data_IF_049555323379
#
_entry.id   IF_049555323379
#
_cell.length_a   1.000
_cell.length_b   1.000
_cell.length_c   1.000
_cell.angle_alpha   90.00
_cell.angle_beta   90.00
_cell.angle_gamma   90.00
#
_symmetry.space_group_name_H-M   'P 1'
#
loop_
_entity.id
_entity.type
_entity.pdbx_description
1 polymer ?
#
# COMPACT_ATOMS: atom_id res chain seq x y z
N UNK A 1 17.27 -11.21 14.95
CA UNK A 1 18.30 -12.27 14.36
C UNK A 1 19.43 -12.04 13.60
N UNK A 2 21.03 -11.99 14.23
CA UNK A 2 22.02 -11.13 13.50
C UNK A 2 22.31 -12.24 12.03
N UNK A 3 21.95 -11.80 10.64
CA UNK A 3 22.72 -13.16 9.55
C UNK A 3 24.55 -12.50 9.16
N UNK A 4 24.93 -13.22 10.22
CA UNK A 4 26.05 -13.13 9.78
C UNK A 4 26.39 -14.27 8.31
N UNK A 5 26.88 -14.13 7.28
CA UNK A 5 27.84 -14.26 6.70
C UNK A 5 28.03 -14.14 5.04
N UNK A 6 28.93 -13.53 4.60
CA UNK A 6 29.31 -13.41 2.94
C UNK A 6 29.27 -12.25 2.40
N UNK A 7 30.25 -11.39 2.50
CA UNK A 7 30.44 -10.23 1.58
C UNK A 7 31.56 -10.81 0.39
N UNK A 8 30.41 -10.74 -0.98
CA UNK A 8 31.75 -11.13 -1.96
C UNK A 8 31.66 -9.60 -2.12
N UNK A 9 33.16 -9.74 -2.55
CA UNK A 9 33.81 -7.82 -3.15
C UNK A 9 32.92 -7.82 -4.42
N UNK A 10 32.18 -5.93 -4.27
CA UNK A 10 31.49 -6.03 -5.22
C UNK A 10 32.50 -4.99 -5.99
N UNK A 11 32.84 -5.47 -7.59
CA UNK A 11 33.37 -4.17 -8.20
C UNK A 11 32.76 -2.96 -8.23
N UNK A 12 33.03 -2.04 -8.97
CA UNK A 12 33.00 -0.85 -9.32
C UNK A 12 31.81 -0.76 -10.47
N UNK A 13 30.54 -0.98 -10.47
CA UNK A 13 29.63 -0.92 -11.47
C UNK A 13 29.61 1.06 -11.69
N UNK A 14 29.37 0.68 -13.37
CA UNK A 14 29.36 2.22 -14.10
C UNK A 14 27.99 2.85 -13.85
N UNK A 15 27.86 3.74 -13.53
CA UNK A 15 26.16 4.61 -13.18
C UNK A 15 25.07 4.55 -14.74
N UNK A 16 25.87 4.05 -15.61
CA UNK A 16 24.64 2.95 -16.42
C UNK A 16 24.08 1.64 -16.11
N UNK A 17 25.02 0.86 -15.63
CA UNK A 17 24.58 -0.22 -15.10
C UNK A 17 23.74 0.12 -13.91
N UNK A 18 24.24 0.49 -12.87
CA UNK A 18 23.29 1.24 -11.84
C UNK A 18 21.69 1.55 -12.42
N UNK A 19 21.26 2.49 -13.44
CA UNK A 19 20.15 3.23 -13.72
C UNK A 19 19.50 1.85 -14.92
N UNK A 20 19.86 0.81 -15.11
CA UNK A 20 19.48 -0.19 -15.96
C UNK A 20 18.89 -1.16 -14.78
N UNK A 21 19.50 -1.62 -13.81
CA UNK A 21 18.94 -2.27 -12.87
C UNK A 21 17.79 -1.64 -12.00
N UNK A 22 18.27 -0.09 -11.81
CA UNK A 22 17.06 0.25 -10.95
C UNK A 22 15.73 0.34 -11.76
N UNK A 23 15.70 0.26 -13.07
CA UNK A 23 14.57 0.20 -13.84
C UNK A 23 13.62 -0.90 -14.28
N UNK A 24 14.94 -1.79 -14.16
CA UNK A 24 14.55 -3.60 -14.19
C UNK A 24 13.84 -3.78 -12.81
N UNK A 25 14.28 -3.11 -11.40
CA UNK A 25 14.01 -3.71 -10.65
C UNK A 25 12.56 -3.34 -10.08
N UNK A 26 12.32 -2.47 -10.29
CA UNK A 26 11.05 -1.27 -10.32
C UNK A 26 9.70 -1.75 -11.18
N UNK A 27 10.26 -2.29 -12.39
CA UNK A 27 9.22 -2.96 -13.51
C UNK A 27 8.96 -4.44 -13.08
N UNK A 28 9.61 -4.99 -12.04
CA UNK A 28 9.01 -6.42 -11.58
C UNK A 28 8.76 -6.58 -10.64
N UNK A 29 8.10 -5.34 -9.46
CA UNK A 29 7.82 -5.41 -8.39
C UNK A 29 8.68 -6.25 -7.23
N UNK A 30 9.98 -6.52 -7.75
CA UNK A 30 11.01 -7.10 -6.31
C UNK A 30 10.90 -5.60 -5.40
N UNK A 31 10.62 -6.92 -4.19
CA UNK A 31 11.16 -5.67 -2.80
C UNK A 31 12.60 -5.55 -2.84
N UNK A 32 12.76 -4.24 -2.47
CA UNK A 32 14.71 -3.94 -2.36
C UNK A 32 15.36 -4.82 -1.86
N UNK A 33 16.39 -5.15 -2.08
CA UNK A 33 18.00 -6.28 -1.43
C UNK A 33 17.92 -5.41 0.08
N UNK A 34 17.76 -6.42 1.54
CA UNK A 34 18.47 -6.04 2.51
C UNK A 34 18.77 -5.22 2.79
N UNK A 35 20.17 -4.72 1.84
CA UNK A 35 20.92 -3.85 2.02
C UNK A 35 20.50 -2.06 2.58
N UNK A 36 18.95 -2.07 1.85
CA UNK A 36 18.61 -0.83 2.19
C UNK A 36 17.38 -0.41 3.23
N UNK A 37 17.38 -1.66 4.35
CA UNK A 37 16.51 -1.71 5.59
C UNK A 37 17.96 -1.74 6.70
N UNK A 38 18.89 -2.07 6.92
CA UNK A 38 20.38 -1.81 7.55
C UNK A 38 20.91 -0.54 7.54
N UNK A 39 20.98 0.22 6.98
CA UNK A 39 21.25 1.35 6.44
C UNK A 39 20.80 2.74 7.52
N UNK A 40 19.37 1.98 7.18
CA UNK A 40 18.72 3.29 8.10
C UNK A 40 18.45 2.93 9.32
N UNK A 41 19.04 1.75 10.33
CA UNK A 41 18.91 1.73 11.32
C UNK A 41 20.44 1.81 11.94
N UNK A 42 21.23 1.42 11.14
CA UNK A 42 22.76 2.09 11.97
C UNK A 42 22.80 3.51 11.47
N UNK A 43 22.26 4.44 11.09
CA UNK A 43 22.38 5.97 10.99
C UNK A 43 21.57 6.90 12.29
N UNK A 44 20.67 5.41 12.14
CA UNK A 44 19.69 6.38 13.28
C UNK A 44 20.40 5.63 14.93
N UNK A 45 20.76 4.69 15.16
CA UNK A 45 22.10 4.30 16.15
C UNK A 45 23.43 4.88 16.31
N UNK A 46 23.60 5.63 15.48
CA UNK A 46 24.93 6.42 15.42
C UNK A 46 24.66 7.86 16.52
N UNK A 47 23.36 8.32 15.93
CA UNK A 47 23.04 9.62 16.59
C UNK A 47 22.58 9.71 18.03
N UNK A 48 22.36 8.30 19.27
CA UNK A 48 21.73 8.67 20.55
C UNK A 48 23.17 7.98 21.08
N UNK A 49 24.42 7.68 20.95
CA UNK A 49 25.19 6.73 21.88
C UNK A 49 26.52 7.79 21.75
N UNK A 50 26.84 8.62 22.64
CA UNK A 50 27.89 9.37 23.11
C UNK A 50 28.03 10.29 23.86
N UNK A 51 27.54 10.43 24.78
CA UNK A 51 28.36 11.18 26.16
C UNK A 51 29.24 10.10 27.18
N UNK A 52 30.34 10.98 27.41
CA UNK A 52 30.57 10.81 28.77
C UNK A 52 32.12 9.70 28.30
N UNK A 53 33.07 9.92 28.35
CA UNK A 53 33.89 10.09 29.61
C UNK A 53 35.86 10.70 28.89
N UNK A 54 36.87 11.06 29.30
CA UNK A 54 37.80 12.63 29.26
C UNK A 54 38.67 11.65 29.06
N UNK A 55 39.97 12.52 27.90
CA UNK A 55 41.20 12.51 27.73
C UNK A 55 41.68 13.89 27.67
N UNK A 56 43.32 14.04 27.86
CA UNK A 56 43.74 14.86 28.59
C UNK A 56 44.10 15.92 28.00
N UNK A 57 43.89 17.49 29.05
CA UNK A 57 43.88 18.59 28.51
C UNK A 57 44.85 19.70 27.29
N UNK A 58 43.91 19.31 26.28
CA UNK A 58 44.64 20.51 25.52
C UNK A 58 43.68 21.21 25.52
N UNK A 59 43.60 22.66 26.07
CA UNK A 59 42.40 23.43 25.50
C UNK A 59 42.51 24.08 24.73
N UNK A 60 41.26 24.44 23.52
CA UNK A 60 41.17 25.02 23.07
C UNK A 60 39.93 25.94 23.34
N UNK A 61 40.66 27.17 24.20
CA UNK A 61 39.85 28.59 24.68
C UNK A 61 38.49 28.28 23.91
N UNK A 62 37.32 28.19 24.27
CA UNK A 62 36.18 29.06 23.13
C UNK A 62 35.84 29.88 23.54
N UNK A 63 36.23 30.47 22.63
CA UNK A 63 36.02 32.31 22.46
C UNK A 63 35.08 32.93 23.08
N UNK A 64 35.04 33.61 24.36
CA UNK A 64 34.34 34.07 25.19
C UNK A 64 33.43 35.17 24.25
N UNK A 65 32.64 35.33 24.66
CA UNK A 65 31.11 35.99 24.07
C UNK A 65 31.93 37.41 23.71
N UNK A 66 32.79 38.14 24.30
CA UNK A 66 33.24 39.21 23.78
C UNK A 66 34.43 38.90 22.96
N UNK A 67 35.16 37.84 22.89
CA UNK A 67 36.15 37.27 21.63
C UNK A 67 34.96 37.23 20.10
N UNK A 68 34.14 36.47 20.50
CA UNK A 68 32.94 36.22 19.34
C UNK A 68 32.32 37.50 18.64
N UNK A 69 32.60 38.44 19.97
CA UNK A 69 31.85 39.92 19.37
C UNK A 69 33.06 40.68 18.67
N UNK A 70 34.23 40.83 19.11
CA UNK A 70 35.04 41.34 18.34
C UNK A 70 35.44 40.85 17.36
N UNK A 71 35.33 39.44 16.81
CA UNK A 71 35.74 39.10 15.45
C UNK A 71 34.52 38.86 14.58
N UNK A 72 33.37 39.33 14.79
CA UNK A 72 31.56 39.73 14.22
C UNK A 72 32.38 41.37 13.83
N UNK A 73 32.92 42.03 14.98
CA UNK A 73 33.13 43.76 14.73
C UNK A 73 33.69 43.79 13.26
N UNK A 74 35.24 42.93 13.36
CA UNK A 74 36.43 42.89 13.09
C UNK A 74 35.95 42.66 11.28
N UNK A 75 35.15 41.54 11.43
CA UNK A 75 34.82 40.99 9.92
C UNK A 75 33.68 42.31 9.18
N UNK A 76 32.95 42.64 9.81
CA UNK A 76 31.67 43.67 9.77
C UNK A 76 32.38 45.35 8.71
N UNK A 77 34.17 45.27 9.80
CA UNK A 77 34.64 46.41 9.30
C UNK A 77 35.37 46.16 7.86
N UNK A 78 35.90 44.90 7.76
CA UNK A 78 37.05 44.03 6.70
C UNK A 78 35.84 45.04 5.45
N UNK A 79 36.44 45.62 4.45
CA UNK A 79 36.31 45.61 3.22
C UNK A 79 36.82 47.08 2.13
N UNK A 80 36.40 46.95 1.07
CA UNK A 80 36.82 48.69 0.41
C UNK A 80 35.95 49.70 0.78
N UNK A 81 36.06 50.97 1.09
CA UNK A 81 35.46 51.83 1.46
C UNK A 81 36.21 53.03 1.08
N UNK A 82 34.93 54.18 0.44
CA UNK A 82 35.54 55.50 0.39
C UNK A 82 34.67 56.07 0.90
N UNK A 83 35.32 57.35 0.92
CA UNK A 83 34.69 59.21 1.79
C UNK A 83 34.78 60.10 0.26
N UNK A 84 33.85 60.86 0.45
CA UNK A 84 34.20 61.97 -0.49
C UNK A 84 34.02 63.44 -0.06
N UNK A 85 34.88 64.09 -0.05
CA UNK A 85 34.94 65.21 0.58
C UNK A 85 35.26 66.15 -0.71
N UNK A 86 34.53 67.56 -0.94
CA UNK A 86 33.97 67.91 -2.39
C UNK A 86 34.20 67.11 -3.79
N UNK A 87 35.24 67.18 -4.39
CA UNK A 87 35.40 66.22 -5.48
C UNK A 87 36.26 65.45 -5.45
N UNK A 88 37.07 65.35 -4.53
CA UNK A 88 38.09 63.89 -4.21
C UNK A 88 37.44 62.48 -3.37
N UNK A 89 38.01 61.62 -3.85
CA UNK A 89 37.56 60.30 -3.24
C UNK A 89 39.05 59.88 -2.55
N UNK A 90 38.49 59.95 -0.93
CA UNK A 90 39.48 59.19 -0.11
C UNK A 90 39.27 57.48 -0.24
N UNK A 91 40.52 56.67 -0.37
CA UNK A 91 40.00 55.27 -0.33
C UNK A 91 40.29 54.64 0.75
N UNK A 92 39.83 53.57 1.92
CA UNK A 92 40.23 53.51 2.78
C UNK A 92 39.84 51.87 3.10
N UNK A 93 40.84 50.94 3.03
CA UNK A 93 41.19 49.33 2.90
C UNK A 93 41.09 48.73 3.86
N UNK A 94 40.32 48.01 4.53
CA UNK A 94 40.34 47.34 6.25
C UNK A 94 40.56 46.07 6.08
N UNK A 95 41.50 45.23 6.29
CA UNK A 95 41.97 44.10 6.05
C UNK A 95 41.26 42.99 7.30
N UNK A 96 41.28 41.43 7.04
CA UNK A 96 40.74 41.11 7.75
C UNK A 96 42.06 40.35 9.18
N UNK A 97 43.27 40.76 8.66
CA UNK A 97 44.51 40.88 9.64
C UNK A 97 44.42 41.57 10.10
N UNK A 98 43.84 42.97 9.96
CA UNK A 98 44.21 43.93 10.59
C UNK A 98 44.81 44.97 10.17
N UNK A 99 45.16 45.03 9.00
CA UNK A 99 45.92 46.22 8.23
C UNK A 99 45.02 47.47 7.48
N UNK A 100 45.38 48.05 7.49
CA UNK A 100 44.62 49.28 6.53
C UNK A 100 45.54 49.98 6.12
N UNK A 101 44.90 50.52 4.95
CA UNK A 101 45.35 51.44 4.03
C UNK A 101 44.36 52.79 3.62
N UNK A 102 44.67 53.75 4.02
CA UNK A 102 43.89 54.94 3.36
C UNK A 102 44.96 56.13 2.95
N UNK A 103 44.82 56.64 1.58
CA UNK A 103 45.04 57.62 0.61
C UNK A 103 47.05 57.49 0.73
N UNK A 104 47.14 56.40 0.53
CA UNK A 104 48.69 55.75 -0.03
C UNK A 104 49.70 55.68 1.28
N UNK A 105 48.83 55.90 3.07
CA UNK A 105 49.30 55.43 4.13
C UNK A 105 49.04 54.05 4.67
N UNK A 106 49.74 52.82 4.72
CA UNK A 106 49.11 51.74 5.18
C UNK A 106 49.55 51.94 6.58
N UNK A 107 49.37 50.56 7.41
CA UNK A 107 49.56 50.37 8.72
C UNK A 107 48.90 49.45 9.44
N UNK A 108 48.39 49.20 10.85
CA UNK A 108 47.50 48.60 11.53
C UNK A 108 46.50 49.32 12.08
N UNK A 109 45.48 48.55 11.77
CA UNK A 109 44.27 48.98 12.75
C UNK A 109 43.96 47.93 14.20
N UNK A 110 43.77 49.00 15.07
CA UNK A 110 43.03 48.09 16.42
C UNK A 110 41.29 48.35 16.73
N UNK A 111 40.74 47.68 17.15
CA UNK A 111 38.98 48.00 17.08
C UNK A 111 38.95 47.70 19.01
N UNK A 112 38.55 48.15 19.52
CA UNK A 112 38.21 48.05 20.95
C UNK A 112 37.16 48.92 20.99
N UNK A 113 36.19 48.33 21.54
CA UNK A 113 34.74 48.56 21.75
C UNK A 113 33.93 49.41 20.55
N UNK A 114 34.03 50.85 20.24
CA UNK A 114 33.27 51.34 19.47
C UNK A 114 34.50 52.63 19.05
N UNK A 115 35.93 51.86 18.88
CA UNK A 115 36.73 53.13 18.67
C UNK A 115 37.63 52.04 18.17
N UNK A 116 37.88 52.58 16.98
CA UNK A 116 38.60 52.73 15.98
C UNK A 116 40.59 53.13 15.83
N UNK A 117 42.15 52.63 16.30
CA UNK A 117 42.81 52.85 16.47
C UNK A 117 43.75 52.60 15.19
N UNK A 118 44.08 53.83 14.16
CA UNK A 118 44.44 53.42 12.96
C UNK A 118 46.28 53.81 13.32
N UNK A 119 47.20 52.71 13.78
CA UNK A 119 48.40 53.16 13.65
C UNK A 119 49.24 52.75 12.59
N UNK A 120 50.12 53.73 12.38
CA UNK A 120 50.98 54.11 11.12
C UNK A 120 52.09 54.69 11.53
N UNK A 121 53.29 53.91 11.23
CA UNK A 121 54.68 54.47 11.91
C UNK A 121 54.51 54.41 13.32
N UNK A 122 54.64 55.98 13.76
CA UNK A 122 54.73 56.31 15.32
C UNK A 122 53.57 57.06 15.41
N UNK A 123 52.73 57.47 14.66
CA UNK A 123 51.56 58.28 14.59
C UNK A 123 50.19 57.11 14.91
N UNK A 124 49.93 57.41 16.12
CA UNK A 124 47.94 57.28 16.28
C UNK A 124 47.24 57.45 16.76
N UNK A 125 46.35 57.45 15.88
CA UNK A 125 44.96 58.71 15.50
C UNK A 125 43.73 57.25 16.06
N UNK A 126 43.20 57.59 16.57
CA UNK A 126 41.87 57.71 17.43
C UNK A 126 40.60 57.91 16.96
N UNK A 127 39.91 57.38 16.55
CA UNK A 127 38.60 57.69 15.73
C UNK A 127 37.27 56.67 16.58
N UNK A 128 36.25 57.33 16.55
CA UNK A 128 34.72 56.70 16.92
C UNK A 128 34.23 56.35 15.94
N UNK A 129 33.46 54.95 15.57
CA UNK A 129 33.16 54.73 14.40
C UNK A 129 31.83 54.54 14.65
N UNK A 130 30.75 54.18 13.48
CA UNK A 130 29.48 53.87 13.57
C UNK A 130 29.28 53.27 12.31
N UNK A 131 28.96 51.78 12.20
CA UNK A 131 28.92 50.82 11.30
C UNK A 131 27.41 50.53 10.84
N UNK A 132 27.00 51.29 9.49
CA UNK A 132 25.81 50.89 9.00
C UNK A 132 25.78 49.54 8.12
N UNK A 133 24.71 49.37 7.50
CA UNK A 133 25.05 48.10 6.37
C UNK A 133 26.04 48.21 5.22
N UNK A 134 26.31 49.83 4.45
CA UNK A 134 26.76 49.86 3.45
C UNK A 134 27.54 51.09 4.35
N UNK A 135 27.61 51.87 5.13
CA UNK A 135 28.65 53.08 5.71
C UNK A 135 29.26 52.83 6.80
N UNK A 136 30.06 53.24 7.01
CA UNK A 136 31.02 53.41 8.05
C UNK A 136 31.25 55.13 8.23
N UNK A 137 31.15 55.16 9.18
CA UNK A 137 31.18 56.59 10.28
C UNK A 137 32.20 56.90 10.94
N UNK A 138 33.41 57.39 10.57
CA UNK A 138 34.04 57.75 11.30
C UNK A 138 34.01 59.35 12.01
N UNK A 139 34.55 59.18 13.50
CA UNK A 139 34.56 60.89 13.86
C UNK A 139 35.43 60.60 15.22
N UNK A 140 36.09 62.15 15.29
CA UNK A 140 37.51 62.37 16.14
C UNK A 140 38.41 62.21 15.79
N UNK A 141 39.54 62.53 16.19
CA UNK A 141 40.72 62.72 16.50
C UNK A 141 41.24 63.88 15.83
N UNK A 142 41.42 63.88 14.28
CA UNK A 142 41.85 65.08 13.66
C UNK A 142 41.37 65.29 12.54
N UNK A 143 39.61 64.87 12.75
CA UNK A 143 38.57 65.54 11.90
C UNK A 143 38.28 66.45 12.21
N UNK A 144 37.77 67.43 11.08
CA UNK A 144 37.14 68.82 11.75
C UNK A 144 35.09 68.20 11.71
N UNK A 145 35.04 67.62 11.25
CA UNK A 145 33.40 67.05 10.54
C UNK A 145 33.26 65.02 10.47
N UNK A 146 32.75 64.65 11.01
CA UNK A 146 32.65 62.88 10.89
C UNK A 146 32.57 63.25 9.70
N UNK A 147 33.14 61.93 9.25
CA UNK A 147 33.55 61.22 7.64
C UNK A 147 32.62 60.16 7.13
N UNK A 148 32.07 60.11 6.45
CA UNK A 148 30.93 58.72 5.75
C UNK A 148 31.20 58.12 5.13
N UNK A 149 32.27 57.12 4.89
CA UNK A 149 32.93 56.05 4.25
C UNK A 149 31.42 55.73 3.57
N UNK A 150 31.00 55.00 2.40
CA UNK A 150 30.32 54.32 1.79
C UNK A 150 30.99 53.19 0.71
N UNK A 151 30.77 51.59 1.23
CA UNK A 151 31.03 50.70 0.98
C UNK A 151 31.61 50.74 -0.33
N UNK A 152 32.32 50.17 -1.05
CA UNK A 152 32.17 50.18 -2.71
C UNK A 152 31.29 49.06 -3.15
N UNK A 153 30.50 49.22 -3.48
CA UNK A 153 29.63 48.37 -4.49
C UNK A 153 30.06 47.37 -4.90
N UNK A 154 30.24 45.82 -4.92
CA UNK A 154 30.74 44.60 -5.20
C UNK A 154 30.66 44.88 -6.85
N UNK A 155 31.24 45.08 -7.81
CA UNK A 155 31.33 45.45 -9.23
C UNK A 155 31.07 44.02 -10.14
N UNK A 156 30.66 43.03 -8.75
CA UNK A 156 29.94 41.52 -9.09
C UNK A 156 28.51 41.80 -10.39
N UNK A 157 28.01 42.91 -10.04
CA UNK A 157 26.95 43.00 -10.80
C UNK A 157 27.34 43.35 -12.51
N UNK A 158 27.58 43.52 -12.21
CA UNK A 158 28.07 43.96 -14.13
C UNK A 158 29.13 43.11 -14.82
N UNK A 159 30.06 42.29 -13.80
CA UNK A 159 30.66 40.80 -13.75
C UNK A 159 29.69 40.12 -14.06
N UNK A 160 28.52 39.72 -13.28
CA UNK A 160 27.10 38.41 -13.65
C UNK A 160 26.48 38.36 -15.31
N UNK A 161 26.63 39.96 -15.78
CA UNK A 161 26.41 39.84 -17.03
C UNK A 161 27.34 39.91 -17.99
N UNK A 162 28.61 39.83 -18.03
CA UNK A 162 29.41 39.32 -18.78
C UNK A 162 30.32 37.97 -18.44
N UNK A 163 30.07 37.50 -17.27
CA UNK A 163 30.63 36.16 -16.45
C UNK A 163 29.26 34.75 -17.33
N UNK A 164 28.17 35.71 -17.84
CA UNK A 164 27.06 34.66 -18.02
C UNK A 164 27.37 34.30 -19.48
N UNK A 165 28.43 35.08 -19.90
CA UNK A 165 29.11 34.21 -21.22
C UNK A 165 30.55 33.61 -20.93
N UNK A 166 30.58 32.87 -19.96
CA UNK A 166 31.89 32.40 -19.65
C UNK A 166 31.51 30.91 -20.60
N UNK A 167 32.31 30.42 -21.21
CA UNK A 167 32.08 29.10 -21.67
C UNK A 167 31.81 27.94 -20.90
N UNK A 168 32.41 27.69 -19.85
CA UNK A 168 32.21 26.96 -19.12
C UNK A 168 30.83 26.77 -18.14
N UNK A 169 30.19 28.25 -18.03
CA UNK A 169 28.81 28.09 -17.59
C UNK A 169 27.85 28.13 -18.61
N UNK A 170 27.97 28.91 -19.92
CA UNK A 170 27.53 28.18 -21.12
C UNK A 170 27.27 26.73 -21.22
N UNK A 171 28.60 25.48 -21.31
CA UNK A 171 28.39 24.69 -21.45
C UNK A 171 27.69 23.62 -19.81
N UNK A 172 27.72 24.30 -19.05
CA UNK A 172 27.33 23.54 -17.84
C UNK A 172 25.39 23.93 -17.95
N UNK A 173 25.30 24.61 -18.76
CA UNK A 173 23.81 25.39 -18.75
C UNK A 173 22.77 24.38 -20.05
N UNK A 174 24.28 24.45 -21.06
CA UNK A 174 23.50 23.35 -21.99
C UNK A 174 23.57 21.70 -22.41
N UNK A 175 24.68 21.31 -21.02
CA UNK A 175 24.79 20.11 -20.21
C UNK A 175 23.52 19.68 -19.44
N UNK A 176 22.67 20.55 -18.83
CA UNK A 176 21.53 21.00 -18.20
C UNK A 176 20.37 20.40 -19.18
N UNK A 177 20.23 21.11 -19.99
CA UNK A 177 19.46 21.32 -21.06
C UNK A 177 19.43 19.69 -21.56
N UNK A 178 20.71 19.69 -21.95
CA UNK A 178 20.70 18.34 -23.12
C UNK A 178 20.10 17.00 -22.27
N UNK A 179 20.44 17.17 -20.81
CA UNK A 179 19.46 16.35 -19.94
C UNK A 179 18.54 16.31 -19.33
N UNK A 180 17.63 17.17 -20.10
CA UNK A 180 16.48 17.18 -20.13
C UNK A 180 15.54 16.91 -20.87
N UNK A 181 16.08 17.05 -22.04
CA UNK A 181 15.48 17.16 -23.30
C UNK A 181 15.82 15.43 -23.31
N UNK A 182 16.93 14.77 -22.77
CA UNK A 182 17.32 13.31 -22.73
C UNK A 182 15.43 12.55 -21.68
N UNK A 183 15.47 12.85 -20.80
CA UNK A 183 14.75 12.95 -19.94
C UNK A 183 13.37 12.52 -20.44
N UNK A 184 13.02 13.85 -21.35
CA UNK A 184 11.80 13.80 -22.12
C UNK A 184 11.82 13.13 -22.78
N UNK A 185 12.29 13.00 -23.50
CA UNK A 185 12.86 11.95 -24.91
C UNK A 185 12.64 10.18 -24.11
N UNK A 186 13.41 9.71 -23.45
CA UNK A 186 13.20 8.79 -23.04
C UNK A 186 12.04 8.21 -22.04
N UNK A 187 11.27 9.11 -21.56
CA UNK A 187 10.13 9.06 -21.09
C UNK A 187 8.97 9.42 -22.60
N UNK A 188 9.16 10.02 -23.39
CA UNK A 188 8.62 9.87 -24.63
C UNK A 188 8.60 8.30 -24.98
N UNK A 189 10.03 7.79 -25.20
CA UNK A 189 10.53 6.64 -25.98
C UNK A 189 9.52 5.28 -25.04
N UNK A 190 9.68 5.72 -23.68
CA UNK A 190 9.27 4.61 -22.85
C UNK A 190 7.55 4.63 -22.92
N UNK A 191 6.71 5.34 -23.17
CA UNK A 191 5.44 5.35 -23.34
C UNK A 191 4.76 5.08 -24.89
N UNK A 192 5.73 5.33 -25.85
CA UNK A 192 5.49 4.81 -27.03
C UNK A 192 6.18 3.43 -26.69
N UNK A 193 6.73 2.66 -26.29
CA UNK A 193 6.76 1.38 -26.35
C UNK A 193 5.69 0.99 -25.66
N UNK A 194 5.22 1.70 -24.25
CA UNK A 194 4.09 0.82 -23.73
C UNK A 194 2.96 0.73 -24.30
N UNK A 195 2.48 1.95 -24.94
CA UNK A 195 1.36 1.70 -26.07
C UNK A 195 1.09 1.37 -26.60
N UNK A 196 2.96 0.56 -27.89
CA UNK A 196 2.82 -0.19 -28.91
C UNK A 196 2.76 -1.65 -27.85
N UNK A 197 3.13 -2.25 -26.80
CA UNK A 197 3.09 -3.06 -25.78
C UNK A 197 1.24 -3.44 -25.99
N UNK A 198 1.09 -2.42 -25.33
CA UNK A 198 -0.63 -2.72 -25.37
C UNK A 198 -1.04 -2.75 -26.53
N UNK A 199 -0.88 -2.04 -27.57
CA UNK A 199 -1.58 -2.05 -29.27
C UNK A 199 -1.62 -3.60 -29.00
N UNK A 200 -0.06 -4.38 -29.12
CA UNK A 200 0.13 -5.65 -29.38
C UNK A 200 -1.14 -6.52 -28.69
N UNK A 201 -1.01 -6.38 -27.48
CA UNK A 201 -1.37 -7.29 -26.12
C UNK A 201 -3.27 -7.44 -26.82
N UNK A 202 -3.78 -5.79 -27.24
CA UNK A 202 -5.32 -5.95 -27.50
C UNK A 202 -5.21 -6.10 -28.69
N UNK A 203 -4.46 -5.98 -29.66
CA UNK A 203 -5.22 -6.48 -31.27
C UNK A 203 -4.63 -8.16 -31.54
N UNK A 204 -3.54 -8.68 -30.36
CA UNK A 204 -3.01 -10.13 -30.61
C UNK A 204 -4.60 -10.62 -30.08
N UNK A 205 -5.54 -11.18 -31.90
CA UNK A 205 -6.11 -12.05 -31.89
C UNK A 205 -5.90 -13.46 -31.61
N UNK A 206 -4.15 -13.62 -31.71
CA UNK A 206 -3.45 -15.00 -31.38
C UNK A 206 -2.53 -15.32 -30.01
N UNK A 207 -3.01 -14.52 -28.83
CA UNK A 207 -3.04 -14.69 -27.79
C UNK A 207 -3.64 -15.69 -27.54
N UNK A 208 -3.50 -16.66 -25.97
CA UNK A 208 -4.04 -17.51 -25.07
C UNK A 208 -5.30 -16.56 -24.48
N UNK A 209 -5.18 -15.03 -23.95
CA UNK A 209 -6.18 -14.29 -23.48
C UNK A 209 -7.07 -13.73 -24.33
N UNK A 210 -6.77 -14.08 -25.75
CA UNK A 210 -7.90 -13.43 -26.65
C UNK A 210 -9.30 -14.54 -26.50
N UNK A 211 -9.48 -15.57 -26.03
CA UNK A 211 -10.62 -16.10 -25.33
C UNK A 211 -11.15 -15.62 -24.02
N UNK A 212 -10.36 -14.75 -23.84
CA UNK A 212 -10.94 -14.20 -22.27
C UNK A 212 -11.60 -12.69 -22.70
N UNK A 213 -11.03 -12.44 -23.83
CA UNK A 213 -11.39 -10.55 -23.53
C UNK A 213 -12.75 -10.51 -25.05
N UNK A 214 -12.87 -12.01 -26.05
CA UNK A 214 -13.77 -11.84 -26.63
C UNK A 214 -15.21 -11.29 -26.49
N UNK A 215 -15.84 -12.23 -25.07
CA UNK A 215 -16.95 -12.12 -24.63
C UNK A 215 -17.31 -10.19 -23.76
N UNK A 216 -16.48 -9.49 -23.82
CA UNK A 216 -16.63 -8.50 -23.12
C UNK A 216 -15.56 -7.06 -23.78
N UNK A 217 -15.83 -7.05 -25.00
CA UNK A 217 -14.85 -6.14 -25.60
C UNK A 217 -15.23 -4.68 -25.49
N UNK A 218 -16.33 -4.41 -24.70
CA UNK A 218 -16.36 -2.61 -24.10
C UNK A 218 -15.57 -2.52 -22.70
N UNK A 219 -16.23 -3.32 -21.94
CA UNK A 219 -15.08 -3.77 -20.45
C UNK A 219 -13.60 -3.60 -20.67
N UNK A 220 -13.51 -4.37 -21.38
CA UNK A 220 -11.48 -4.74 -22.02
C UNK A 220 -10.77 -3.26 -22.34
N UNK A 221 -11.53 -2.75 -23.13
CA UNK A 221 -11.04 -1.48 -23.71
C UNK A 221 -11.10 -0.20 -22.38
N UNK A 222 -12.26 -0.27 -21.69
CA UNK A 222 -11.95 0.46 -20.71
C UNK A 222 -11.05 0.51 -19.38
N UNK A 223 -10.67 -0.78 -18.93
CA UNK A 223 -9.73 -1.36 -18.23
C UNK A 223 -8.40 -1.18 -18.65
N UNK A 224 -8.68 -1.65 -20.05
CA UNK A 224 -6.83 -1.25 -20.65
C UNK A 224 -6.59 0.25 -20.65
N UNK A 225 -7.39 1.25 -21.12
CA UNK A 225 -7.33 2.81 -20.92
C UNK A 225 -7.04 3.03 -19.56
N UNK A 226 -7.73 2.83 -18.31
CA UNK A 226 -7.35 3.29 -17.18
C UNK A 226 -5.51 2.72 -16.39
N UNK A 227 -5.37 1.40 -17.09
CA UNK A 227 -3.75 0.83 -16.67
C UNK A 227 -3.11 1.77 -17.36
N UNK A 228 -3.22 1.75 -19.33
CA UNK A 228 -2.21 2.78 -19.42
C UNK A 228 -2.24 4.16 -19.09
N UNK A 229 -3.20 4.53 -18.72
CA UNK A 229 -3.12 6.17 -18.31
C UNK A 229 -2.42 6.56 -16.87
N UNK A 230 -2.91 5.34 -15.70
CA UNK A 230 -2.16 5.12 -14.61
C UNK A 230 -0.49 5.14 -14.92
N UNK A 231 -0.29 4.01 -15.75
CA UNK A 231 1.52 3.98 -16.15
C UNK A 231 1.96 4.96 -16.96
N UNK A 232 1.00 6.38 -17.35
CA UNK A 232 1.75 7.63 -17.70
C UNK A 232 2.02 8.16 -17.43
N UNK A 233 0.91 8.42 -16.04
CA UNK A 233 0.99 9.36 -14.54
C UNK A 233 2.10 8.60 -13.96
N UNK A 234 2.70 7.83 -13.88
CA UNK A 234 3.84 6.91 -12.84
C UNK A 234 4.93 7.34 -13.74
N UNK A 235 4.66 7.53 -15.29
CA UNK A 235 6.18 7.56 -15.96
C UNK A 235 6.98 9.42 -15.64
N UNK A 236 5.55 10.03 -15.87
CA UNK A 236 5.37 11.50 -16.24
C UNK A 236 5.77 11.70 -14.69
N UNK A 237 5.31 11.58 -13.74
CA UNK A 237 5.68 11.67 -12.29
C UNK A 237 7.55 11.67 -12.28
N UNK A 238 7.81 10.74 -12.68
CA UNK A 238 9.06 10.30 -12.24
C UNK A 238 10.08 10.66 -13.29
N UNK A 239 9.65 11.38 -14.53
CA UNK A 239 10.33 12.20 -15.38
C UNK A 239 10.47 13.58 -14.73
N UNK A 240 9.57 14.12 -13.82
CA UNK A 240 9.15 15.46 -13.51
C UNK A 240 10.30 15.36 -12.23
N UNK A 241 10.07 14.50 -11.32
CA UNK A 241 11.32 14.43 -10.51
C UNK A 241 12.68 14.42 -10.73
N UNK A 242 12.94 13.98 -11.76
CA UNK A 242 14.68 13.95 -12.46
C UNK A 242 14.61 15.36 -13.29
N UNK A 243 13.74 15.84 -13.43
CA UNK A 243 14.08 17.47 -14.20
C UNK A 243 14.20 18.13 -13.20
N UNK A 244 13.41 18.09 -11.89
CA UNK A 244 13.41 18.73 -10.49
C UNK A 244 15.16 18.95 -9.84
N UNK A 245 15.27 17.68 -10.27
CA UNK A 245 17.12 17.30 -9.85
C UNK A 245 17.55 18.21 -10.66
N UNK A 246 17.50 18.55 -11.77
CA UNK A 246 18.65 19.50 -12.75
C UNK A 246 18.58 20.59 -11.93
N UNK A 247 17.35 21.45 -11.85
CA UNK A 247 16.89 21.94 -11.42
C UNK A 247 17.45 22.95 -10.02
N UNK A 248 18.03 21.79 -9.29
CA UNK A 248 18.68 21.46 -7.73
C UNK A 248 17.96 21.31 -6.59
N UNK A 249 16.78 21.05 -6.84
CA UNK A 249 15.96 19.89 -6.19
C UNK A 249 16.03 18.85 -5.67
N UNK A 250 16.29 18.74 -4.59
CA UNK A 250 16.91 17.25 -4.31
C UNK A 250 15.53 16.28 -4.22
N UNK A 251 16.14 15.37 -5.34
CA UNK A 251 14.83 13.88 -5.48
C UNK A 251 14.50 13.60 -4.61
N UNK A 252 15.49 12.96 -3.21
CA UNK A 252 14.94 12.43 -2.04
C UNK A 252 13.96 13.28 -1.38
N UNK A 253 13.74 14.54 -1.66
CA UNK A 253 13.02 15.83 -0.95
C UNK A 253 11.39 15.50 -1.71
N UNK A 254 11.78 15.54 -2.85
CA UNK A 254 10.82 15.50 -3.67
C UNK A 254 9.67 14.05 -3.50
N UNK A 255 10.58 12.50 -3.67
CA UNK A 255 10.21 11.35 -2.86
C UNK A 255 9.60 11.61 -1.34
N UNK A 256 10.04 12.26 -0.70
CA UNK A 256 9.69 12.42 0.39
C UNK A 256 8.02 13.37 0.73
N UNK A 257 7.71 13.82 -0.32
CA UNK A 257 6.85 14.66 -0.48
C UNK A 257 5.83 13.73 -0.86
N UNK A 258 6.13 12.74 -1.80
CA UNK A 258 5.38 11.88 -2.24
C UNK A 258 4.45 10.53 -1.59
N UNK A 259 5.56 10.14 -0.29
CA UNK A 259 5.22 9.22 0.19
C UNK A 259 3.67 10.33 1.01
N UNK A 260 3.57 11.29 1.69
CA UNK A 260 2.51 11.54 2.24
C UNK A 260 1.35 11.49 1.05
N UNK A 261 1.54 12.08 0.03
CA UNK A 261 0.18 11.56 -0.71
C UNK A 261 0.09 10.32 -1.24
N UNK A 262 1.05 9.31 -1.06
CA UNK A 262 1.11 7.96 -1.57
C UNK A 262 0.19 7.10 -0.08
N UNK A 263 0.38 7.87 1.15
CA UNK A 263 -0.43 7.53 2.35
C UNK A 263 -1.57 7.55 2.51
N UNK A 264 -2.06 8.72 1.91
CA UNK A 264 -3.58 9.34 1.45
C UNK A 264 -4.24 8.02 0.41
N UNK A 265 -3.78 8.20 -0.83
CA UNK A 265 -4.46 6.82 -1.84
C UNK A 265 -4.34 5.71 -0.86
N UNK A 266 -3.17 4.94 -0.47
CA UNK A 266 -3.19 3.94 0.83
C UNK A 266 -3.75 3.81 1.53
N UNK A 267 -4.59 4.49 2.53
CA UNK A 267 -5.87 4.48 3.18
C UNK A 267 -6.68 4.49 2.18
N UNK A 268 -7.14 5.40 0.82
CA UNK A 268 -8.18 5.61 0.31
C UNK A 268 -8.59 4.35 -0.41
N UNK A 269 -7.35 3.37 -0.47
CA UNK A 269 -7.65 1.89 -1.69
C UNK A 269 -7.34 0.57 -0.52
N UNK A 270 -7.21 1.35 1.14
CA UNK A 270 -6.92 0.01 1.44
C UNK A 270 -8.18 -1.15 1.70
N UNK A 271 -9.22 -0.54 1.67
CA UNK A 271 -10.20 -1.49 1.22
C UNK A 271 -10.55 -2.60 -0.06
N UNK A 272 -9.86 -1.86 -0.96
CA UNK A 272 -9.96 -2.58 -2.47
C UNK A 272 -8.84 -3.52 -2.21
N UNK A 273 -7.35 -3.31 -1.48
CA UNK A 273 -6.63 -4.30 -1.14
C UNK A 273 -6.97 -5.58 -0.46
N UNK A 274 -7.81 -5.35 0.67
CA UNK A 274 -8.26 -6.45 1.68
C UNK A 274 -9.59 -6.88 0.73
N UNK A 275 -10.38 -6.89 0.11
CA UNK A 275 -10.99 -7.48 -0.82
C UNK A 275 -10.32 -8.50 -1.85
N UNK A 276 -9.25 -8.15 -2.32
CA UNK A 276 -8.57 -8.41 -3.41
C UNK A 276 -7.20 -9.26 -2.77
N UNK A 277 -7.16 -9.23 -1.55
CA UNK A 277 -6.21 -10.62 -0.59
C UNK A 277 -7.21 -11.23 0.01
N UNK A 278 -7.87 -11.43 0.50
CA UNK A 278 -9.47 -12.32 1.13
C UNK A 278 -9.98 -12.91 -0.16
N UNK A 279 -10.27 -12.53 -1.35
CA UNK A 279 -10.97 -12.83 -2.94
C UNK A 279 -9.12 -13.75 -2.73
N UNK A 280 -8.36 -13.89 -3.02
CA UNK A 280 -7.51 -14.31 -3.13
C UNK A 280 -7.36 -15.98 -2.67
N UNK A 281 -7.58 -15.23 -1.52
CA UNK A 281 -7.05 -16.95 -0.09
C UNK A 281 -8.44 -17.49 -0.36
N UNK A 282 -9.91 -17.06 -0.42
CA UNK A 282 -10.87 -18.13 -0.67
C UNK A 282 -10.92 -18.74 -1.91
N UNK A 283 -10.23 -18.07 -3.05
CA UNK A 283 -10.28 -19.42 -4.13
C UNK A 283 -9.31 -20.37 -4.43
N UNK A 284 -7.90 -19.40 -3.68
CA UNK A 284 -6.41 -20.31 -3.89
C UNK A 284 -6.78 -21.64 -2.46
N UNK A 285 -7.89 -21.77 -1.50
CA UNK A 285 -8.02 -22.18 -0.70
C UNK A 285 -9.34 -23.50 -0.82
N UNK A 286 -9.79 -23.12 -2.12
CA UNK A 286 -11.13 -23.71 -2.18
C UNK A 286 -11.83 -23.37 -0.60
N UNK A 287 -12.38 -22.24 -0.22
CA UNK A 287 -13.12 -22.51 0.95
C UNK A 287 -14.22 -22.96 0.40
N UNK A 288 -15.32 -22.42 -0.63
CA UNK A 288 -16.16 -22.89 -0.96
C UNK A 288 -16.15 -22.39 -2.70
N UNK A 289 -17.08 -23.19 -4.02
CA UNK A 289 -17.09 -23.37 -5.28
C UNK A 289 -18.26 -22.55 -5.90
N UNK A 290 -18.07 -22.11 -7.24
CA UNK A 290 -19.52 -21.77 -7.86
C UNK A 290 -20.53 -22.82 -7.94
N UNK A 291 -21.78 -22.70 -7.44
CA UNK A 291 -23.00 -23.30 -7.36
C UNK A 291 -23.06 -23.97 -6.11
N UNK A 292 -21.98 -24.13 -5.07
CA UNK A 292 -21.58 -24.48 -3.38
C UNK A 292 -23.43 -23.72 -3.23
N UNK A 293 -24.38 -24.23 -1.96
CA UNK A 293 -25.38 -23.16 -1.03
C UNK A 293 -24.53 -23.12 0.35
N UNK A 294 -24.30 -21.38 0.37
CA UNK A 294 -23.65 -21.32 1.52
C UNK A 294 -24.44 -20.20 2.46
N UNK A 295 -24.18 -20.02 3.42
CA UNK A 295 -24.39 -18.81 4.33
C UNK A 295 -23.17 -18.14 4.57
N UNK A 296 -23.16 -16.97 4.15
CA UNK A 296 -22.19 -15.54 4.45
C UNK A 296 -22.93 -14.19 5.42
N UNK A 297 -22.51 -13.68 6.42
CA UNK A 297 -22.97 -12.91 7.05
C UNK A 297 -24.65 -12.37 6.60
N UNK A 298 -24.58 -13.47 7.63
CA UNK A 298 -26.49 -13.71 7.91
C UNK A 298 -27.14 -13.61 6.11
N UNK A 299 -26.95 -13.38 4.95
CA UNK A 299 -27.28 -14.05 3.59
C UNK A 299 -27.08 -15.29 3.21
N UNK A 300 -28.25 -16.28 2.96
CA UNK A 300 -28.35 -17.52 2.81
C UNK A 300 -28.30 -17.70 0.95
N UNK A 301 -27.10 -18.33 0.12
CA UNK A 301 -27.68 -18.34 -1.14
C UNK A 301 -26.62 -19.12 -1.55
N UNK A 302 -27.40 -19.76 -3.02
CA UNK A 302 -26.03 -20.87 -4.13
C UNK A 302 -24.97 -19.49 -4.57
N UNK A 303 -23.96 -19.80 -4.95
CA UNK A 303 -22.75 -19.29 -5.61
C UNK A 303 -22.87 -18.81 -6.95
N UNK A 304 -23.35 -18.16 -7.54
CA UNK A 304 -23.23 -17.35 -9.05
C UNK A 304 -22.21 -16.87 -9.41
N UNK A 305 -21.27 -16.32 -8.68
CA UNK A 305 -20.27 -15.99 -9.37
C UNK A 305 -18.91 -15.55 -8.00
N UNK A 306 -17.96 -16.01 -8.17
CA UNK A 306 -16.97 -15.57 -6.98
C UNK A 306 -15.62 -14.51 -7.84
N UNK A 307 -15.50 -13.48 -7.74
CA UNK A 307 -14.55 -12.51 -7.88
C UNK A 307 -13.60 -12.18 -7.25
N UNK A 308 -12.26 -11.43 -7.47
CA UNK A 308 -11.29 -11.44 -6.81
C UNK A 308 -11.32 -10.16 -5.08
N UNK A 309 -12.88 -9.10 -5.89
CA UNK A 309 -12.98 -8.14 -5.42
C UNK A 309 -14.72 -8.37 -4.07
N UNK A 310 -15.07 -9.43 -4.77
CA UNK A 310 -16.64 -9.58 -4.39
C UNK A 310 -17.07 -11.18 -4.50
N UNK A 311 -18.12 -11.48 -3.97
CA UNK A 311 -18.50 -12.91 -4.20
C UNK A 311 -20.25 -12.44 -4.30
N UNK A 312 -20.93 -13.19 -5.38
CA UNK A 312 -22.29 -13.16 -5.48
C UNK A 312 -23.27 -14.42 -5.28
N UNK A 313 -24.04 -14.24 -4.31
CA UNK A 313 -24.85 -15.34 -3.99
C UNK A 313 -26.60 -15.11 -4.73
N UNK A 314 -27.13 -15.87 -5.44
CA UNK A 314 -28.56 -15.72 -5.54
C UNK A 314 -29.28 -16.53 -3.97
N UNK A 315 -30.28 -15.51 -3.80
CA UNK A 315 -31.18 -16.50 -2.63
C UNK A 315 -32.55 -17.22 -2.88
N UNK A 316 -33.20 -17.90 -2.36
CA UNK A 316 -34.49 -18.45 -2.85
C UNK A 316 -35.87 -17.48 -3.65
N UNK A 317 -35.56 -16.24 -2.98
CA UNK A 317 -36.33 -15.48 -4.03
C UNK A 317 -35.82 -14.75 -4.74
N UNK A 318 -34.53 -15.28 -5.55
CA UNK A 318 -34.16 -14.69 -6.73
C UNK A 318 -32.77 -14.07 -6.78
N UNK A 319 -33.06 -13.04 -5.75
CA UNK A 319 -32.12 -11.52 -5.57
C UNK A 319 -30.57 -12.20 -5.42
N UNK A 320 -29.99 -11.38 -6.29
CA UNK A 320 -28.54 -11.75 -6.69
C UNK A 320 -27.80 -10.53 -5.08
N UNK A 321 -27.41 -10.80 -4.40
CA UNK A 321 -26.86 -9.99 -2.92
C UNK A 321 -25.38 -10.11 -3.82
N UNK A 322 -24.47 -9.15 -3.98
CA UNK A 322 -23.59 -8.82 -3.99
C UNK A 322 -22.51 -8.74 -2.96
N UNK A 323 -20.75 -9.81 -2.10
CA UNK A 323 -21.01 -9.52 -0.84
C UNK A 323 -18.87 -8.88 -1.34
N UNK A 324 -18.63 -8.17 -1.09
CA UNK A 324 -17.50 -7.70 -0.94
C UNK A 324 -16.78 -8.47 -0.10
N UNK A 325 -15.31 -9.20 -0.55
CA UNK A 325 -15.07 -10.24 -0.17
C UNK A 325 -14.09 -9.72 1.60
N UNK A 326 -13.83 -8.83 1.62
CA UNK A 326 -13.16 -8.24 3.08
C UNK A 326 -14.33 -8.60 4.37
N UNK A 327 -15.80 -8.25 3.40
CA UNK A 327 -16.97 -8.56 4.77
C UNK A 327 -17.07 -10.41 5.20
N UNK A 328 -16.37 -11.45 4.18
CA UNK A 328 -16.29 -12.70 4.34
C UNK A 328 -15.43 -13.25 5.36
N UNK A 329 -15.94 -12.56 6.76
CA UNK A 329 -15.35 -13.55 8.15
C UNK A 329 -15.70 -14.74 8.46
N UNK A 330 -16.61 -16.16 8.13
CA UNK A 330 -16.91 -17.05 8.69
C UNK A 330 -17.72 -17.57 7.41
N UNK A 331 -17.94 -18.58 6.73
CA UNK A 331 -18.92 -19.02 5.65
C UNK A 331 -18.82 -20.40 6.37
N UNK A 332 -20.54 -20.44 6.38
CA UNK A 332 -21.29 -21.63 6.82
C UNK A 332 -21.55 -22.87 5.50
N UNK A 333 -21.22 -23.69 5.04
CA UNK A 333 -21.29 -24.59 3.81
C UNK A 333 -21.91 -24.99 3.81
N UNK A 334 -23.70 -25.37 3.04
CA UNK A 334 -24.70 -26.75 3.47
C UNK A 334 -24.13 -27.62 2.70
N UNK A 335 -23.99 -28.58 3.71
CA UNK A 335 -23.91 -30.12 2.71
C UNK A 335 -24.65 -30.67 1.57
N UNK A 336 -24.77 -30.67 0.08
CA UNK A 336 -25.40 -31.19 -0.22
C UNK A 336 -26.47 -30.24 -0.92
N UNK A 337 -25.72 -28.59 -0.91
CA UNK A 337 -26.99 -27.76 -1.34
C UNK A 337 -28.14 -27.34 -0.25
N UNK A 338 -28.57 -27.93 0.57
CA UNK A 338 -29.94 -27.98 1.41
C UNK A 338 -29.76 -28.40 2.82
N UNK A 339 -30.66 -27.79 3.40
CA UNK A 339 -31.74 -28.53 4.80
C UNK A 339 -32.15 -29.67 4.50
N UNK A 340 -31.95 -30.70 5.72
CA UNK A 340 -32.98 -31.86 5.45
C UNK A 340 -33.75 -32.07 7.09
N UNK A 341 -34.97 -32.09 7.02
CA UNK A 341 -35.74 -32.17 8.12
C UNK A 341 -36.13 -33.75 7.93
N UNK A 342 -35.77 -34.63 8.76
CA UNK A 342 -36.35 -35.84 8.76
C UNK A 342 -37.73 -36.08 9.70
N UNK A 343 -38.67 -36.33 9.37
CA UNK A 343 -40.24 -36.16 10.27
C UNK A 343 -40.59 -37.85 10.41
N UNK A 344 -40.47 -38.43 11.77
CA UNK A 344 -41.01 -39.61 11.83
C UNK A 344 -42.08 -39.75 12.46
N UNK A 345 -43.16 -40.40 11.54
CA UNK A 345 -44.49 -40.65 12.29
C UNK A 345 -44.57 -41.80 13.00
N UNK A 346 -45.06 -42.39 14.28
CA UNK A 346 -45.47 -43.31 14.71
C UNK A 346 -46.83 -43.89 14.27
N UNK A 347 -47.11 -45.31 14.03
CA UNK A 347 -48.21 -45.70 14.11
C UNK A 347 -48.28 -46.98 14.57
N UNK A 348 -49.26 -47.73 15.10
CA UNK A 348 -49.89 -48.80 15.50
C UNK A 348 -49.27 -50.13 14.94
N UNK A 349 -49.18 -50.23 13.81
CA UNK A 349 -48.93 -51.57 13.20
C UNK A 349 -48.58 -51.31 11.65
N UNK A 350 -47.26 -52.16 11.17
CA UNK A 350 -47.14 -52.39 9.33
C UNK A 350 -47.78 -51.60 8.70
N UNK A 351 -48.79 -52.50 8.60
CA UNK A 351 -50.07 -52.05 7.42
C UNK A 351 -50.26 -50.33 7.80
N UNK A 352 -50.76 -50.10 8.95
CA UNK A 352 -50.81 -48.45 8.94
C UNK A 352 -49.28 -47.37 8.72
N UNK A 353 -48.90 -48.00 8.95
CA UNK A 353 -47.26 -47.54 8.12
C UNK A 353 -47.16 -47.34 6.67
N UNK A 354 -47.60 -48.71 5.90
CA UNK A 354 -47.92 -48.12 4.59
C UNK A 354 -48.33 -47.53 4.02
N UNK A 355 -49.72 -47.48 4.90
CA UNK A 355 -50.75 -46.25 4.39
C UNK A 355 -50.02 -45.35 4.79
N UNK A 356 -49.92 -45.15 5.81
CA UNK A 356 -49.25 -43.68 6.33
C UNK A 356 -48.12 -43.67 4.97
N UNK A 357 -47.40 -43.70 4.71
CA UNK A 357 -46.20 -43.76 3.58
C UNK A 357 -46.72 -43.31 2.51
N UNK A 358 -47.90 -43.91 2.05
CA UNK A 358 -48.60 -43.75 0.39
C UNK A 358 -49.05 -42.01 0.93
N UNK A 359 -49.97 -41.81 1.78
CA UNK A 359 -50.46 -40.62 2.27
C UNK A 359 -49.63 -39.52 2.41
N UNK A 360 -48.56 -39.63 2.74
CA UNK A 360 -47.20 -38.68 3.37
C UNK A 360 -46.54 -38.05 2.39
N UNK A 361 -46.53 -39.47 0.96
CA UNK A 361 -45.56 -39.34 0.11
C UNK A 361 -46.57 -37.89 -0.85
N UNK A 362 -48.13 -38.57 -1.02
CA UNK A 362 -48.75 -37.60 -1.96
C UNK A 362 -48.69 -36.14 -1.34
N UNK A 363 -48.96 -36.03 -0.09
CA UNK A 363 -48.96 -35.08 0.91
C UNK A 363 -47.62 -34.19 0.66
N UNK A 364 -46.72 -34.61 0.48
CA UNK A 364 -45.19 -34.04 0.39
C UNK A 364 -44.90 -34.02 -0.86
N UNK A 365 -45.20 -34.45 -1.75
CA UNK A 365 -45.51 -34.04 -3.47
C UNK A 365 -46.27 -32.79 -3.48
N UNK A 366 -47.32 -32.85 -2.90
CA UNK A 366 -48.23 -31.81 -3.43
C UNK A 366 -47.82 -30.35 -2.66
N UNK A 367 -47.19 -30.16 -1.46
CA UNK A 367 -46.53 -29.29 -0.76
C UNK A 367 -45.48 -28.93 -1.21
N UNK A 368 -44.30 -29.43 -2.14
CA UNK A 368 -43.50 -29.72 -2.95
C UNK A 368 -43.93 -28.81 -4.31
N UNK A 369 -44.99 -28.94 -4.90
CA UNK A 369 -45.33 -28.19 -6.10
C UNK A 369 -45.67 -26.69 -5.49
N UNK A 370 -46.43 -26.86 -4.26
CA UNK A 370 -47.15 -25.54 -3.89
C UNK A 370 -45.56 -24.70 -3.34
N UNK A 371 -44.52 -24.93 -2.94
CA UNK A 371 -43.69 -24.35 -2.45
C UNK A 371 -42.17 -24.59 -3.45
N UNK A 372 -41.87 -24.80 -4.66
CA UNK A 372 -41.06 -24.78 -5.41
C UNK A 372 -39.63 -24.50 -5.20
N UNK A 373 -40.02 -22.64 -4.80
CA UNK A 373 -38.55 -21.84 -4.45
C UNK A 373 -38.48 -22.42 -3.54
N UNK A 374 -38.73 -23.05 -2.04
CA UNK A 374 -38.19 -23.40 -1.03
C UNK A 374 -37.94 -25.23 -0.89
N UNK A 375 -38.28 -25.80 -1.48
CA UNK A 375 -38.29 -27.22 -1.55
C UNK A 375 -37.59 -27.71 -2.48
N UNK A 376 -36.62 -28.18 -2.38
CA UNK A 376 -35.66 -28.54 -2.92
C UNK A 376 -35.74 -30.05 -3.93
N UNK A 377 -36.81 -30.53 -3.26
CA UNK A 377 -36.62 -32.40 -3.88
C UNK A 377 -37.94 -32.85 -3.21
N UNK A 378 -38.56 -33.60 -3.59
CA UNK A 378 -39.80 -34.20 -3.52
C UNK A 378 -39.50 -35.39 -2.09
N UNK A 379 -40.64 -35.15 -1.25
CA UNK A 379 -40.43 -36.00 -0.60
C UNK A 379 -39.57 -37.26 -0.25
N UNK A 380 -38.45 -37.75 0.45
CA UNK A 380 -38.05 -39.28 0.51
C UNK A 380 -38.50 -40.06 1.79
N UNK A 381 -39.59 -40.98 1.50
CA UNK A 381 -39.93 -41.94 2.23
C UNK A 381 -39.46 -43.22 2.83
N UNK A 382 -39.28 -43.30 3.79
CA UNK A 382 -38.61 -44.94 4.40
C UNK A 382 -39.13 -45.37 5.19
N UNK A 383 -39.45 -46.83 5.09
CA UNK A 383 -40.02 -47.57 6.04
C UNK A 383 -41.34 -48.20 5.38
N UNK A 384 -41.91 -49.46 6.28
CA UNK A 384 -42.03 -49.51 7.74
C UNK A 384 -40.89 -49.53 8.46
N UNK A 385 -40.65 -48.70 9.74
CA UNK A 385 -39.52 -49.32 10.11
C UNK A 385 -40.02 -49.44 11.98
N UNK A 386 -39.75 -50.99 12.05
CA UNK A 386 -39.88 -51.60 13.72
C UNK A 386 -38.49 -51.02 14.77
N UNK A 387 -39.10 -50.64 15.51
CA UNK A 387 -37.93 -50.43 16.37
C UNK A 387 -38.40 -52.09 17.60
N UNK A 388 -37.06 -52.42 18.63
CA UNK A 388 -36.58 -52.80 19.33
C UNK A 388 -37.92 -53.25 20.15
N UNK A 389 -38.41 -52.01 20.79
CA UNK A 389 -39.29 -51.50 21.72
C UNK A 389 -40.57 -51.93 21.08
N UNK A 390 -41.12 -52.55 19.93
CA UNK A 390 -42.14 -53.03 19.27
C UNK A 390 -43.13 -51.78 18.85
N UNK A 391 -42.32 -50.18 18.71
CA UNK A 391 -43.09 -49.18 18.17
C UNK A 391 -42.39 -49.37 16.39
N UNK A 392 -43.56 -48.76 15.42
CA UNK A 392 -43.56 -48.90 13.90
C UNK A 392 -43.46 -47.53 13.72
N UNK A 393 -42.79 -46.77 12.91
CA UNK A 393 -42.34 -45.50 12.38
C UNK A 393 -42.26 -45.63 10.99
N UNK A 394 -43.33 -44.60 10.13
CA UNK A 394 -42.38 -43.93 8.51
C UNK A 394 -41.48 -43.14 8.53
N UNK A 395 -40.77 -42.97 7.92
CA UNK A 395 -39.55 -41.23 8.24
C UNK A 395 -39.67 -40.81 6.82
N UNK A 396 -39.81 -39.86 6.65
CA UNK A 396 -40.01 -38.72 5.75
C UNK A 396 -38.92 -38.04 5.71
N UNK A 397 -38.49 -37.54 4.66
CA UNK A 397 -37.04 -37.17 4.53
C UNK A 397 -37.29 -35.95 3.97
N UNK A 398 -37.12 -34.64 3.50
CA UNK A 398 -37.62 -33.34 2.98
C UNK A 398 -36.50 -32.54 3.08
N UNK A 399 -35.96 -32.04 1.87
CA UNK A 399 -34.60 -31.17 1.39
C UNK A 399 -35.45 -30.08 1.08
N UNK A 400 -34.92 -28.85 1.95
CA UNK A 400 -34.94 -27.18 1.76
C UNK A 400 -34.66 -26.56 1.65
N UNK A 401 -34.76 -25.19 1.04
CA UNK A 401 -33.70 -24.47 1.32
C UNK A 401 -33.20 -23.59 2.87
N UNK A 402 -31.79 -23.66 2.80
CA UNK A 402 -32.22 -23.36 4.89
C UNK A 402 -32.54 -22.13 5.27
N UNK A 403 -32.60 -22.38 6.89
CA UNK A 403 -33.61 -20.94 7.57
C UNK A 403 -34.78 -21.24 6.91
N UNK A 404 -35.35 -21.91 6.63
CA UNK A 404 -37.00 -22.62 6.06
C UNK A 404 -37.80 -22.88 6.53
N UNK A 405 -37.29 -23.76 7.71
CA UNK A 405 -38.05 -24.28 8.92
C UNK A 405 -39.48 -24.59 8.88
N UNK A 406 -39.42 -23.00 8.77
CA UNK A 406 -41.36 -22.95 8.97
C UNK A 406 -42.78 -23.91 7.74
N UNK A 407 -41.69 -23.91 6.74
CA UNK A 407 -42.49 -25.19 5.75
C UNK A 407 -42.57 -26.48 6.20
N UNK A 408 -41.85 -26.80 7.06
CA UNK A 408 -41.87 -27.95 7.77
C UNK A 408 -42.62 -27.68 9.00
N UNK A 409 -42.19 -26.74 9.88
CA UNK A 409 -42.99 -27.06 11.50
C UNK A 409 -44.49 -26.43 11.39
N UNK A 410 -44.67 -25.54 10.44
CA UNK A 410 -46.06 -24.62 10.19
C UNK A 410 -47.39 -25.43 9.05
N UNK A 411 -46.58 -25.89 8.10
CA UNK A 411 -47.47 -26.34 7.06
C UNK A 411 -46.97 -28.29 6.63
N UNK A 412 -45.44 -28.42 7.10
CA UNK A 412 -45.84 -29.78 6.42
C UNK A 412 -46.47 -31.08 7.80
N UNK A 413 -46.01 -30.80 9.17
CA UNK A 413 -46.21 -31.60 9.73
C UNK A 413 -47.87 -31.56 10.43
N UNK A 414 -48.49 -30.07 10.51
CA UNK A 414 -49.94 -29.97 10.73
C UNK A 414 -50.55 -30.61 9.83
N UNK A 415 -50.78 -30.74 8.89
CA UNK A 415 -51.28 -31.08 7.39
C UNK A 415 -51.25 -32.68 7.71
N UNK A 416 -50.06 -33.41 7.64
CA UNK A 416 -49.83 -34.47 7.58
C UNK A 416 -50.57 -35.12 9.12
N UNK A 417 -50.76 -34.10 10.28
CA UNK A 417 -51.51 -34.92 11.19
C UNK A 417 -52.47 -34.93 11.05
N UNK A 418 -53.40 -34.04 10.37
CA UNK A 418 -54.57 -33.61 9.98
C UNK A 418 -54.99 -35.36 9.20
N UNK A 419 -54.21 -35.41 7.99
CA UNK A 419 -54.77 -35.97 6.59
C UNK A 419 -54.86 -37.65 7.43
N UNK A 420 -53.51 -37.99 7.81
CA UNK A 420 -53.38 -39.15 8.37
C UNK A 420 -54.86 -39.73 9.37
N UNK A 421 -55.38 -38.58 10.46
CA UNK A 421 -56.15 -38.39 11.41
C UNK A 421 -57.79 -38.66 10.33
N UNK A 422 -57.80 -37.98 9.24
CA UNK A 422 -59.28 -38.40 9.01
C UNK A 422 -59.07 -39.50 7.45
N UNK A 423 -58.02 -40.17 7.25
CA UNK A 423 -58.17 -41.59 7.12
C UNK A 423 -58.06 -42.72 7.61
N UNK A 424 -58.14 -42.21 9.09
CA UNK A 424 -58.19 -43.16 10.54
C UNK A 424 -57.10 -44.12 10.49
N UNK A 425 -55.78 -43.30 10.37
CA UNK A 425 -54.91 -43.85 10.66
C UNK A 425 -54.30 -43.59 11.96
N UNK A 426 -54.38 -44.40 12.96
CA UNK A 426 -54.04 -43.78 14.21
C UNK A 426 -52.52 -43.89 14.29
N UNK A 427 -51.71 -42.49 14.76
CA UNK A 427 -50.94 -41.64 14.84
C UNK A 427 -50.71 -42.46 16.61
N UNK A 428 -49.49 -43.04 17.08
CA UNK A 428 -49.40 -43.51 18.19
C UNK A 428 -48.56 -42.90 19.62
N UNK A 429 -50.07 -41.79 19.69
CA UNK A 429 -49.73 -40.53 20.64
C UNK A 429 -49.37 -39.39 19.85
N UNK A 430 -48.84 -38.01 20.26
CA UNK A 430 -48.85 -36.89 19.65
C UNK A 430 -47.07 -36.98 19.07
N UNK A 431 -46.61 -38.24 19.08
CA UNK A 431 -45.21 -38.32 18.35
C UNK A 431 -44.95 -38.04 16.73
N UNK A 432 -45.37 -36.45 16.08
CA UNK A 432 -44.65 -36.59 14.98
C UNK A 432 -43.39 -35.61 15.29
N UNK A 433 -42.09 -36.44 15.19
CA UNK A 433 -40.47 -35.89 15.82
C UNK A 433 -39.91 -35.72 14.45
N UNK A 434 -39.65 -34.20 14.62
CA UNK A 434 -39.24 -33.52 13.59
C UNK A 434 -37.61 -33.10 14.24
N UNK A 435 -36.51 -34.20 13.09
CA UNK A 435 -35.53 -34.16 13.23
C UNK A 435 -34.69 -33.26 12.19
N UNK A 436 -33.81 -31.90 12.32
CA UNK A 436 -33.00 -31.39 11.31
C UNK A 436 -31.98 -32.22 11.58
N UNK A 437 -31.45 -33.29 10.33
CA UNK A 437 -30.35 -33.82 10.34
C UNK A 437 -29.30 -33.44 9.31
N UNK A 438 -28.35 -32.81 9.96
CA UNK A 438 -26.89 -33.09 9.22
C UNK A 438 -26.75 -34.18 8.85
N UNK A 439 -26.96 -35.16 7.72
CA UNK A 439 -26.38 -36.50 7.48
C UNK A 439 -24.42 -36.49 7.68
N UNK A 440 -24.44 -37.02 9.08
CA UNK A 440 -23.33 -37.52 9.26
C UNK A 440 -22.53 -38.25 7.99
N UNK A 441 -21.36 -38.12 7.54
CA UNK A 441 -20.60 -38.57 6.57
C UNK A 441 -20.62 -40.07 7.18
N UNK A 442 -21.03 -41.08 6.48
CA UNK A 442 -20.01 -42.23 6.49
C UNK A 442 -18.74 -41.66 6.11
N UNK A 443 -17.81 -41.41 6.95
CA UNK A 443 -17.12 -41.22 6.90
C UNK A 443 -16.42 -41.99 5.39
N UNK A 444 -15.78 -41.43 3.79
CA UNK A 444 -15.32 -42.31 2.84
C UNK A 444 -14.36 -42.86 4.20
N UNK A 445 -14.03 -44.56 3.75
CA UNK A 445 -13.06 -45.30 4.30
C UNK A 445 -11.67 -44.49 4.50
N UNK A 446 -11.40 -43.95 5.04
CA UNK A 446 -10.09 -42.72 5.09
C UNK A 446 -9.25 -44.06 3.80
N UNK A 447 -8.16 -43.24 3.15
CA UNK A 447 -7.36 -43.64 2.32
C UNK A 447 -6.49 -45.06 2.92
N UNK A 448 -6.18 -44.44 4.23
CA UNK A 448 -5.67 -45.51 5.33
C UNK A 448 -6.07 -46.94 5.23
N UNK A 449 -7.63 -46.83 5.40
CA UNK A 449 -8.48 -48.15 5.57
C UNK A 449 -8.67 -48.68 4.33
N UNK A 450 -8.56 -48.26 3.22
CA UNK A 450 -8.48 -48.73 2.16
C UNK A 450 -7.48 -49.40 1.18
N UNK A 451 -6.04 -48.78 1.90
CA UNK A 451 -4.63 -49.60 1.57
C UNK A 451 -4.29 -50.68 2.82
N UNK A 452 -5.09 -50.47 4.02
CA UNK A 452 -4.69 -51.77 5.10
C UNK A 452 -5.72 -52.87 4.49
N UNK A 453 -7.11 -52.57 3.40
CA UNK A 453 -7.32 -53.97 2.60
C UNK A 453 -6.88 -54.32 1.11
N UNK A 454 -5.83 -53.64 0.95
CA UNK A 454 -4.96 -53.72 0.02
C UNK A 454 -3.95 -54.64 0.53
N UNK A 455 -2.86 -54.34 1.44
CA UNK A 455 -2.35 -55.32 1.97
C UNK A 455 -2.35 -56.40 2.80
N UNK A 456 -3.65 -56.61 3.00
CA UNK A 456 -4.27 -58.08 3.87
C UNK A 456 -4.33 -58.69 2.39
N UNK A 457 -4.95 -58.16 1.26
CA UNK A 457 -4.79 -59.14 0.31
C UNK A 457 -3.79 -59.57 -0.64
N UNK A 458 -3.01 -59.15 -0.16
CA UNK A 458 -1.31 -59.57 -0.84
C UNK A 458 -0.64 -60.56 0.39
N UNK A 459 -0.76 -60.53 1.08
CA UNK A 459 -0.21 -61.50 2.33
C UNK A 459 -1.46 -63.42 2.44
N UNK A 460 -2.12 -63.40 1.76
CA UNK A 460 -3.26 -65.09 1.42
C UNK A 460 -2.61 -64.96 0.18
N UNK A 461 -2.03 -64.23 -1.18
CA UNK A 461 -2.17 -65.39 -2.12
C UNK A 461 -0.51 -65.58 -2.37
N UNK A 462 0.48 -65.85 -1.72
CA UNK A 462 1.93 -66.35 -1.95
C UNK A 462 2.10 -67.74 -1.14
N UNK A 463 1.31 -69.09 -2.40
CA UNK A 463 1.93 -70.16 -2.04
C UNK A 463 2.44 -70.48 -3.27
#
# INVERSE_FOLDING_TARGET
>A
MRCSLHRPAAAPMSPLTALLVAILAFAIGAAAPCAAQDAAEEVAADALATETEPAPPTTPTTPTIGERRQRALERSLAGDWYATIGRERIPLTLTRAGGFSLDDEAGRYEVEGATLTLISGDRRSEYAFEVGADSLTLSGADLEAPLKFTRMADIGGYIGMVEGFSPSRIAERLRRIGIILLIVLAAHVVLALLQALSRIVVLSQWGPLALLFRRQKNRTLTIHAIVINLLKYIVYFTAFGFILTEIGVNYVTYLASLSVIGLAIGFGSQGLVQDMVTGFFLIFENQFDVGDMIEISGQTGIVHDMGLRATRLRNYQGQTVTIPNRNIATVGRFKRGSQTAQMDVFVADEASAERAAALLRTLGKDLSLQFEGVILAPPRIKGPVKLETGDVYVRMNMSFWPNQSWVIEQELAPRAKELLGREGVEVAGDRVTIFYRAREMRKATSWRQALLRIGRRGTEGGR
#
